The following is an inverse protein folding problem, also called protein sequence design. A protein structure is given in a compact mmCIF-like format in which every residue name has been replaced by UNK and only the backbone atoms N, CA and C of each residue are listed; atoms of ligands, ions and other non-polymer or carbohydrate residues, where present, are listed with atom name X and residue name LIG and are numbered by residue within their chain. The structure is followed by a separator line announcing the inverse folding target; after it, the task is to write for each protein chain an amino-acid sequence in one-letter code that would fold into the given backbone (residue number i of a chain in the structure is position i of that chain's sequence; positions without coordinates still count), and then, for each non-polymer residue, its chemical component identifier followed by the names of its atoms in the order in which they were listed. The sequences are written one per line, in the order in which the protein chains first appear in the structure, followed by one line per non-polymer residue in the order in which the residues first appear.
data_IF_121504003662
#
_entry.id   IF_121504003662
#
_cell.length_a   1.000
_cell.length_b   1.000
_cell.length_c   1.000
_cell.angle_alpha   90.00
_cell.angle_beta   90.00
_cell.angle_gamma   90.00
#
_symmetry.space_group_name_H-M   'P 1'
#
loop_
_entity.id
_entity.type
_entity.pdbx_description
1 polymer ?
#
# COMPACT_ATOMS: atom_id res chain seq x y z
N UNK A 1 -20.51 23.17 -12.97
CA UNK A 1 -21.29 22.47 -14.25
C UNK A 1 -20.21 21.54 -14.38
N UNK A 2 -20.60 20.42 -15.68
CA UNK A 2 -20.48 19.41 -15.98
C UNK A 2 -19.08 18.58 -15.69
N UNK A 3 -18.60 17.47 -15.71
CA UNK A 3 -17.04 16.93 -15.84
C UNK A 3 -17.67 15.62 -16.01
N UNK A 4 -17.59 15.21 -17.34
CA UNK A 4 -17.76 13.72 -18.12
C UNK A 4 -16.36 13.19 -18.11
N UNK A 5 -16.08 11.53 -17.62
CA UNK A 5 -15.02 11.04 -17.81
C UNK A 5 -15.05 10.21 -19.16
N UNK A 6 -14.39 10.16 -19.80
CA UNK A 6 -14.71 9.34 -21.27
C UNK A 6 -13.34 8.79 -21.65
N UNK A 7 -13.17 6.99 -21.30
CA UNK A 7 -12.48 6.58 -21.45
C UNK A 7 -12.55 5.70 -23.44
N UNK A 8 -10.64 5.89 -23.85
CA UNK A 8 -11.02 5.84 -25.18
C UNK A 8 -11.38 4.49 -25.77
N UNK A 9 -11.31 3.24 -24.80
CA UNK A 9 -12.14 2.49 -25.39
C UNK A 9 -12.90 0.88 -24.08
N UNK A 10 -13.44 0.59 -24.30
CA UNK A 10 -14.22 -0.11 -23.14
C UNK A 10 -14.31 -1.32 -23.12
N UNK A 11 -13.49 -1.84 -23.70
CA UNK A 11 -13.17 -3.44 -23.90
C UNK A 11 -11.94 -3.83 -23.50
N UNK A 12 -10.63 -2.73 -23.36
CA UNK A 12 -9.62 -3.18 -22.75
C UNK A 12 -9.95 -3.03 -21.01
N UNK A 13 -10.69 -2.15 -20.67
CA UNK A 13 -10.53 -1.63 -19.43
C UNK A 13 -11.36 -2.57 -18.89
N UNK A 14 -11.75 -3.59 -19.22
CA UNK A 14 -12.80 -4.88 -18.32
C UNK A 14 -11.72 -5.76 -17.91
N UNK A 15 -10.81 -6.28 -18.95
CA UNK A 15 -9.97 -7.80 -19.16
C UNK A 15 -8.82 -7.20 -17.91
N UNK A 16 -8.28 -5.42 -17.85
CA UNK A 16 -7.60 -5.19 -16.90
C UNK A 16 -7.98 -5.26 -15.48
N UNK A 17 -9.39 -5.30 -15.34
CA UNK A 17 -9.77 -5.26 -14.17
C UNK A 17 -9.92 -6.57 -13.79
N UNK A 18 -10.66 -7.59 -14.30
CA UNK A 18 -10.63 -8.90 -14.19
C UNK A 18 -9.08 -9.55 -13.85
N UNK A 19 -7.73 -9.08 -14.63
CA UNK A 19 -6.46 -9.10 -14.21
C UNK A 19 -5.85 -8.54 -12.94
N UNK A 20 -6.23 -7.54 -12.53
CA UNK A 20 -6.13 -7.09 -11.04
C UNK A 20 -4.63 -6.09 -11.66
N UNK A 21 -4.28 -5.56 -12.77
CA UNK A 21 -3.75 -3.72 -12.93
C UNK A 21 -4.35 -2.82 -13.07
N UNK A 22 -3.70 -1.72 -12.16
CA UNK A 22 -4.85 -0.71 -12.44
C UNK A 22 -4.36 0.10 -13.59
N UNK A 23 -5.08 0.90 -14.59
CA UNK A 23 -4.63 1.71 -15.65
C UNK A 23 -4.99 3.01 -15.18
N UNK A 24 -4.16 3.83 -15.61
CA UNK A 24 -3.90 5.41 -15.35
C UNK A 24 -5.43 6.25 -16.00
N UNK A 25 -6.13 7.26 -15.48
CA UNK A 25 -7.35 7.28 -16.21
C UNK A 25 -7.05 9.00 -15.94
N UNK A 26 -6.95 9.20 -17.49
CA UNK A 26 -6.84 10.94 -18.26
C UNK A 26 -8.37 11.43 -17.53
N UNK A 27 -8.05 12.90 -17.10
CA UNK A 27 -9.15 13.59 -17.27
C UNK A 27 -8.98 14.82 -18.09
N UNK A 28 -9.49 15.48 -19.49
CA UNK A 28 -9.43 16.26 -20.04
C UNK A 28 -10.90 17.11 -19.88
N UNK A 29 -10.16 18.88 -20.07
CA UNK A 29 -11.57 19.80 -20.09
C UNK A 29 -11.35 20.88 -20.68
N UNK A 30 -12.34 21.50 -21.21
CA UNK A 30 -12.13 22.62 -22.51
C UNK A 30 -12.98 23.50 -21.87
N UNK A 31 -11.88 25.30 -21.52
CA UNK A 31 -12.42 26.28 -21.37
C UNK A 31 -12.98 27.03 -22.63
N UNK A 32 -13.77 28.52 -22.60
CA UNK A 32 -14.80 29.29 -23.16
C UNK A 32 -14.03 29.59 -24.51
N UNK A 33 -12.87 29.33 -24.99
CA UNK A 33 -12.47 29.86 -25.38
C UNK A 33 -11.82 29.10 -26.75
N UNK A 34 -11.92 27.82 -26.76
CA UNK A 34 -12.21 27.11 -27.84
C UNK A 34 -10.70 26.15 -27.76
N UNK A 35 -9.48 26.51 -26.72
CA UNK A 35 -8.36 26.46 -26.33
C UNK A 35 -8.22 24.64 -25.62
N UNK A 36 -7.95 23.26 -26.38
CA UNK A 36 -8.11 22.01 -25.32
C UNK A 36 -6.54 21.93 -24.65
N UNK A 37 -7.01 22.18 -23.46
CA UNK A 37 -5.73 21.79 -22.45
C UNK A 37 -5.61 20.19 -22.36
N UNK A 38 -4.44 19.91 -22.36
CA UNK A 38 -4.37 18.51 -22.17
C UNK A 38 -3.18 18.26 -21.29
N UNK A 39 -3.36 18.39 -19.81
CA UNK A 39 -2.54 17.35 -19.16
C UNK A 39 -3.14 15.75 -18.98
N UNK A 40 -1.70 15.41 -19.21
CA UNK A 40 -0.80 14.13 -19.32
C UNK A 40 -0.42 13.97 -17.86
N UNK A 41 -1.05 13.52 -17.02
CA UNK A 41 -0.41 12.92 -15.28
C UNK A 41 0.03 11.56 -16.10
N UNK A 42 1.47 11.69 -16.37
CA UNK A 42 2.15 10.75 -16.50
C UNK A 42 2.53 9.97 -14.90
N UNK A 43 2.60 8.51 -14.59
CA UNK A 43 2.50 8.17 -13.27
C UNK A 43 3.69 8.70 -12.15
N UNK A 44 3.15 9.09 -11.13
CA UNK A 44 4.43 9.90 -10.19
C UNK A 44 4.52 9.03 -9.18
N UNK A 45 5.07 7.73 -9.28
CA UNK A 45 5.98 7.07 -8.97
C UNK A 45 7.23 7.84 -8.30
N UNK A 46 7.55 7.71 -7.02
CA UNK A 46 8.58 8.63 -6.52
C UNK A 46 8.78 9.69 -6.55
N UNK A 47 9.44 10.68 -5.53
CA UNK A 47 9.97 10.92 -4.55
C UNK A 47 9.64 11.79 -3.86
N UNK A 48 9.78 11.15 -1.90
CA UNK A 48 9.90 12.12 -0.96
C UNK A 48 9.77 13.47 -0.73
N UNK A 49 9.08 13.71 0.13
CA UNK A 49 9.04 14.47 0.97
C UNK A 49 8.89 14.05 2.45
N UNK A 50 9.50 13.13 2.68
CA UNK A 50 10.09 13.18 4.47
C UNK A 50 10.37 14.26 4.91
N UNK A 51 8.94 14.93 5.78
CA UNK A 51 9.25 15.49 6.56
C UNK A 51 9.78 14.28 7.70
N UNK A 52 10.42 13.97 8.09
CA UNK A 52 10.71 12.79 9.13
C UNK A 52 10.29 12.60 10.33
N UNK A 53 8.86 12.19 9.93
CA UNK A 53 8.16 11.21 11.29
C UNK A 53 8.97 10.18 11.47
N UNK A 54 9.50 9.99 12.00
CA UNK A 54 10.54 8.59 13.01
C UNK A 54 9.78 7.86 12.39
N UNK A 55 10.38 6.26 12.34
CA UNK A 55 9.57 5.17 12.28
C UNK A 55 8.99 5.01 13.57
N UNK A 56 7.38 4.91 13.65
CA UNK A 56 6.50 5.72 15.25
C UNK A 56 7.24 4.41 15.47
N UNK A 57 8.16 5.19 16.80
CA UNK A 57 8.91 4.12 17.54
C UNK A 57 8.53 2.92 18.16
N UNK A 58 9.34 1.84 18.63
CA UNK A 58 8.43 0.77 18.92
C UNK A 58 8.08 0.68 20.45
N UNK A 59 7.40 2.00 20.49
CA UNK A 59 6.45 2.18 21.69
C UNK A 59 5.69 0.98 22.04
N UNK A 60 5.87 0.30 22.93
CA UNK A 60 5.25 -1.02 23.52
C UNK A 60 3.49 -0.30 24.03
N UNK A 61 3.36 1.04 23.19
CA UNK A 61 2.09 2.07 23.60
C UNK A 61 1.04 2.07 22.48
N UNK A 62 0.07 1.26 22.43
CA UNK A 62 -0.76 1.47 20.98
C UNK A 62 -0.64 3.25 20.52
N UNK A 63 -0.50 3.74 19.28
CA UNK A 63 -0.84 4.96 19.23
C UNK A 63 -2.26 5.69 19.64
N UNK A 64 -2.24 6.60 20.52
CA UNK A 64 -3.84 7.81 20.18
C UNK A 64 -4.23 8.20 19.55
N UNK A 65 -5.26 7.60 18.80
CA UNK A 65 -6.26 8.01 17.56
C UNK A 65 -7.20 9.67 17.73
N UNK A 66 -7.13 10.44 16.96
CA UNK A 66 -8.23 11.35 17.16
C UNK A 66 -8.87 11.19 16.04
N UNK A 67 -10.26 10.74 15.76
CA UNK A 67 -11.24 10.42 14.68
C UNK A 67 -12.16 11.59 14.26
N UNK A 68 -11.66 12.39 13.18
CA UNK A 68 -12.73 13.50 12.47
C UNK A 68 -13.53 12.87 11.26
N UNK A 69 -15.00 13.25 11.33
CA UNK A 69 -15.61 12.51 10.04
C UNK A 69 -15.28 10.92 9.47
N UNK A 70 -14.73 9.96 10.54
CA UNK A 70 -14.74 8.74 10.49
C UNK A 70 -15.72 8.00 11.17
N UNK A 71 -16.34 6.91 11.46
CA UNK A 71 -16.96 6.44 12.35
C UNK A 71 -16.55 5.69 13.05
N UNK A 72 -16.73 6.35 14.38
CA UNK A 72 -15.91 5.26 15.85
C UNK A 72 -16.57 4.00 15.83
N UNK A 73 -17.64 3.51 15.91
CA UNK A 73 -18.24 2.92 16.07
C UNK A 73 -17.88 1.56 14.99
N UNK A 74 -17.74 1.47 13.88
CA UNK A 74 -17.33 0.87 12.97
C UNK A 74 -15.71 0.87 12.98
N UNK A 75 -14.87 1.41 13.32
CA UNK A 75 -13.34 1.64 13.56
C UNK A 75 -12.96 0.40 14.77
N UNK A 76 -14.14 1.12 15.85
CA UNK A 76 -14.04 0.09 17.19
C UNK A 76 -14.39 -1.72 16.71
N UNK A 77 -15.67 -1.98 15.91
CA UNK A 77 -15.75 -3.38 15.73
C UNK A 77 -14.66 -4.06 14.65
N UNK A 78 -13.95 -3.11 14.04
CA UNK A 78 -12.81 -3.75 13.03
C UNK A 78 -11.45 -4.34 13.98
N UNK A 79 -11.30 -3.19 15.03
CA UNK A 79 -10.34 -3.28 15.92
C UNK A 79 -10.55 -4.57 16.88
N UNK A 80 -11.83 -4.33 17.55
CA UNK A 80 -12.03 -6.15 17.89
C UNK A 80 -12.06 -7.22 17.20
N UNK A 81 -12.19 -7.05 15.96
CA UNK A 81 -11.99 -8.40 14.91
C UNK A 81 -10.72 -8.89 15.52
N UNK A 82 -9.70 -7.53 15.29
CA UNK A 82 -8.40 -7.93 14.94
C UNK A 82 -7.57 -8.06 16.79
N UNK A 83 -8.54 -7.80 17.56
CA UNK A 83 -8.39 -8.08 18.80
C UNK A 83 -6.82 -6.79 19.25
N UNK A 84 -7.00 -5.87 18.84
CA UNK A 84 -5.92 -4.74 18.55
C UNK A 84 -6.84 -3.25 19.99
N UNK A 85 -6.02 -3.21 20.64
CA UNK A 85 -6.23 -2.48 21.84
C UNK A 85 -6.07 -0.99 21.16
N UNK A 86 -7.08 -0.09 20.35
CA UNK A 86 -6.82 1.19 20.14
C UNK A 86 -7.45 2.29 21.02
N UNK A 87 -6.60 2.99 21.16
CA UNK A 87 -6.73 4.54 22.14
C UNK A 87 -7.25 5.63 21.19
N UNK A 88 -8.49 5.58 21.86
CA UNK A 88 -9.10 6.69 20.54
C UNK A 88 -9.42 7.79 21.40
N UNK A 89 -8.76 8.99 21.27
CA UNK A 89 -8.95 10.46 22.01
C UNK A 89 -9.70 11.38 21.55
N UNK A 90 -10.75 12.26 22.45
CA UNK A 90 -11.39 13.10 22.06
C UNK A 90 -10.82 14.59 21.92
N UNK A 91 -9.37 14.44 22.24
CA UNK A 91 -9.12 15.97 22.23
C UNK A 91 -7.63 15.83 21.63
N UNK A 92 -7.79 16.82 20.62
CA UNK A 92 -6.20 17.26 19.63
C UNK A 92 -4.60 16.83 19.91
N UNK A 93 -4.96 18.13 21.25
CA UNK A 93 -3.49 18.04 21.79
C UNK A 93 -2.84 16.75 22.48
N UNK A 94 -4.03 15.38 22.59
CA UNK A 94 -3.29 14.48 23.88
C UNK A 94 -3.35 13.00 22.07
N UNK A 95 -3.36 13.21 21.41
CA UNK A 95 -3.61 12.28 19.72
C UNK A 95 -1.92 12.72 19.22
N UNK A 96 -1.54 10.93 19.31
CA UNK A 96 -0.66 10.81 18.22
C UNK A 96 -0.60 10.88 16.62
N UNK A 97 -1.81 10.68 16.27
CA UNK A 97 -2.69 10.55 14.90
C UNK A 97 -3.89 11.23 14.73
N UNK A 98 -4.31 11.83 13.93
CA UNK A 98 -5.59 12.12 13.39
C UNK A 98 -6.04 11.79 11.97
N UNK A 99 -6.74 10.88 12.14
CA UNK A 99 -7.38 10.01 11.22
C UNK A 99 -8.51 10.88 10.40
N UNK A 100 -8.57 11.29 9.35
CA UNK A 100 -9.66 11.83 8.65
C UNK A 100 -9.80 11.01 7.24
N UNK A 101 -11.34 11.48 6.45
CA UNK A 101 -11.42 11.48 5.34
C UNK A 101 -11.08 12.14 4.52
N UNK A 102 -11.19 11.56 2.91
CA UNK A 102 -10.81 12.97 1.71
C UNK A 102 -11.53 14.24 1.76
N UNK A 103 -13.28 13.76 2.04
CA UNK A 103 -13.48 15.20 1.89
C UNK A 103 -13.38 15.35 3.09
N UNK A 104 -13.22 15.45 4.08
CA UNK A 104 -13.14 16.77 5.17
C UNK A 104 -11.81 17.41 5.12
N UNK A 105 -10.52 15.94 4.46
CA UNK A 105 -9.33 17.04 4.48
C UNK A 105 -9.34 18.20 3.23
N UNK A 106 -9.74 18.01 2.59
CA UNK A 106 -9.89 18.70 1.31
C UNK A 106 -10.54 19.95 1.71
N UNK A 107 -11.53 20.01 2.53
CA UNK A 107 -12.31 21.31 2.58
C UNK A 107 -11.82 21.99 4.05
N UNK A 108 -10.55 21.22 4.41
CA UNK A 108 -10.08 21.96 5.60
C UNK A 108 -10.61 23.11 6.54
N UNK A 109 -10.88 22.33 7.70
CA UNK A 109 -11.83 22.60 8.66
C UNK A 109 -10.67 22.92 9.48
N UNK A 110 -11.34 23.71 10.93
CA UNK A 110 -10.35 24.32 12.00
C UNK A 110 -9.80 23.20 12.41
N UNK A 111 -10.29 22.01 12.50
CA UNK A 111 -9.29 20.75 13.52
C UNK A 111 -8.27 20.21 12.64
N UNK A 112 -8.44 20.58 10.98
CA UNK A 112 -7.08 19.84 10.08
C UNK A 112 -6.35 21.19 10.05
N UNK A 113 -6.82 22.26 9.93
CA UNK A 113 -5.50 23.36 10.27
C UNK A 113 -5.03 23.30 11.64
N UNK A 114 -5.42 23.34 12.62
CA UNK A 114 -4.91 22.81 14.14
C UNK A 114 -4.12 21.53 13.87
N UNK A 115 -4.73 20.63 13.58
CA UNK A 115 -3.65 19.64 13.37
C UNK A 115 -2.68 19.59 12.48
N UNK A 116 -2.42 20.58 11.29
CA UNK A 116 -1.41 20.76 10.80
C UNK A 116 -1.02 21.70 11.22
N UNK A 117 -0.85 22.68 12.38
CA UNK A 117 0.01 23.85 12.76
C UNK A 117 0.70 23.60 13.75
N UNK A 118 0.31 22.25 14.85
CA UNK A 118 0.76 21.46 15.73
C UNK A 118 1.71 20.17 15.05
N UNK A 119 1.72 20.23 13.63
CA UNK A 119 2.50 18.97 13.07
C UNK A 119 1.70 17.55 13.51
N UNK A 120 0.86 17.47 13.64
CA UNK A 120 0.06 16.09 14.08
C UNK A 120 -0.05 15.37 12.37
N UNK A 121 0.51 14.32 12.85
CA UNK A 121 0.35 13.70 11.29
C UNK A 121 -1.21 13.09 11.05
N UNK A 122 -1.35 13.47 9.92
CA UNK A 122 -2.93 13.45 9.48
C UNK A 122 -2.64 12.26 8.06
N UNK A 123 -3.78 11.22 9.01
CA UNK A 123 -4.01 9.74 8.04
C UNK A 123 -5.64 10.12 7.35
N UNK A 124 -5.47 10.01 5.99
CA UNK A 124 -6.42 10.29 5.12
C UNK A 124 -7.06 8.93 4.27
N UNK A 125 -8.62 8.82 4.61
CA UNK A 125 -9.39 7.59 4.22
C UNK A 125 -9.78 8.37 2.58
N UNK A 126 -9.79 7.32 1.64
CA UNK A 126 -10.41 7.77 0.37
C UNK A 126 -12.16 7.84 0.84
N UNK A 127 -12.63 6.48 1.12
CA UNK A 127 -13.79 6.23 1.91
C UNK A 127 -13.83 5.45 3.28
N UNK A 128 -14.91 5.92 3.58
CA UNK A 128 -15.37 5.22 5.37
C UNK A 128 -16.03 3.77 5.04
N UNK A 129 -15.07 2.98 4.02
CA UNK A 129 -15.59 1.47 4.14
C UNK A 129 -14.72 0.50 4.81
N UNK A 130 -15.39 -0.81 5.22
CA UNK A 130 -14.77 -1.53 5.92
C UNK A 130 -13.16 -2.12 5.35
N UNK A 131 -13.22 -2.40 4.21
CA UNK A 131 -11.53 -2.67 3.49
C UNK A 131 -10.46 -1.42 3.99
N UNK A 132 -10.92 0.21 4.02
CA UNK A 132 -10.35 0.56 4.37
C UNK A 132 -9.63 0.99 5.07
N UNK A 133 -10.76 0.68 6.51
CA UNK A 133 -9.91 0.48 7.72
C UNK A 133 -9.42 -0.54 8.25
N UNK A 134 -9.52 -1.90 7.51
CA UNK A 134 -8.65 -2.70 7.84
C UNK A 134 -7.81 -2.33 7.40
N UNK A 135 -7.34 -1.99 5.97
CA UNK A 135 -6.37 -1.36 5.45
C UNK A 135 -5.34 0.18 6.31
N UNK A 136 -5.76 1.11 7.37
CA UNK A 136 -5.42 1.60 8.02
C UNK A 136 -4.84 1.08 9.40
N UNK A 137 -5.50 -0.03 9.76
CA UNK A 137 -5.05 -0.35 11.14
C UNK A 137 -4.03 -1.35 10.35
N UNK A 138 -4.05 -2.12 9.80
CA UNK A 138 -3.09 -2.72 8.78
C UNK A 138 -1.56 -1.95 9.56
N UNK A 139 -1.64 -0.85 8.66
CA UNK A 139 -0.48 -0.01 8.34
C UNK A 139 -0.16 0.48 9.76
N UNK A 140 -1.12 1.01 11.21
CA UNK A 140 -0.12 1.53 11.98
C UNK A 140 -0.41 0.61 13.14
N UNK A 141 -0.82 -0.25 13.08
CA UNK A 141 -0.71 -1.23 13.89
C UNK A 141 -0.54 -2.88 12.72
N UNK A 142 1.13 -2.73 12.64
CA UNK A 142 1.91 -3.84 11.95
C UNK A 142 1.69 -5.17 13.07
N UNK A 143 1.24 -5.95 12.29
CA UNK A 143 1.06 -7.27 13.30
C UNK A 143 2.34 -7.99 12.92
N UNK A 144 3.60 -9.01 14.02
CA UNK A 144 4.20 -9.84 13.54
C UNK A 144 3.64 -10.66 12.88
N UNK A 145 2.45 -10.45 12.40
CA UNK A 145 1.65 -12.15 11.91
C UNK A 145 1.52 -11.66 10.28
N UNK A 146 1.12 -10.34 10.32
CA UNK A 146 1.15 -9.47 9.19
C UNK A 146 2.62 -9.32 8.17
N UNK A 147 3.14 -8.61 9.12
CA UNK A 147 4.52 -8.57 8.86
C UNK A 147 5.39 -10.03 8.00
N UNK A 148 4.92 -11.21 8.67
CA UNK A 148 5.43 -12.72 7.81
C UNK A 148 4.47 -12.61 6.77
N UNK A 149 3.28 -12.28 6.74
CA UNK A 149 2.31 -12.43 5.19
C UNK A 149 3.33 -11.21 4.50
N UNK A 150 3.45 -10.90 4.77
CA UNK A 150 3.15 -9.51 3.22
C UNK A 150 5.34 -9.98 3.27
N UNK A 151 5.83 -10.12 3.65
CA UNK A 151 7.09 -11.05 3.84
C UNK A 151 7.16 -12.02 3.09
N UNK A 152 6.14 -13.40 3.01
CA UNK A 152 6.23 -14.40 2.40
C UNK A 152 5.67 -13.92 1.07
N UNK A 153 4.65 -13.19 1.10
CA UNK A 153 4.26 -12.64 -0.38
C UNK A 153 4.93 -11.62 -1.33
N UNK A 154 5.96 -11.27 -0.90
CA UNK A 154 6.99 -10.07 -1.40
C UNK A 154 8.13 -11.16 -2.04
N UNK A 155 8.26 -12.65 -1.34
CA UNK A 155 9.21 -13.47 -1.42
C UNK A 155 9.06 -14.51 -2.53
N UNK A 156 7.56 -14.50 -2.72
CA UNK A 156 6.86 -15.62 -4.22
C UNK A 156 6.85 -14.48 -5.23
N UNK A 157 6.85 -13.39 -5.10
CA UNK A 157 6.70 -12.63 -5.97
C UNK A 157 7.87 -12.33 -6.62
N UNK A 158 8.62 -12.48 -5.82
CA UNK A 158 10.63 -12.13 -5.95
C UNK A 158 10.92 -13.47 -7.54
N UNK A 159 10.45 -14.79 -6.66
CA UNK A 159 10.72 -15.48 -7.31
C UNK A 159 10.27 -16.09 -8.85
N UNK A 160 8.60 -15.21 -8.94
CA UNK A 160 7.31 -15.33 -9.96
C UNK A 160 8.78 -14.48 -10.78
N UNK A 161 8.78 -12.96 -10.79
CA UNK A 161 9.98 -12.38 -11.47
C UNK A 161 11.04 -12.25 -11.79
N UNK A 162 11.87 -13.19 -11.28
CA UNK A 162 12.94 -13.86 -11.57
C UNK A 162 12.61 -14.97 -12.54
N UNK A 163 11.52 -15.70 -12.72
CA UNK A 163 11.53 -16.85 -13.66
C UNK A 163 10.96 -15.96 -15.19
N UNK A 164 10.76 -14.73 -14.39
CA UNK A 164 9.76 -14.23 -16.18
C UNK A 164 11.25 -13.39 -16.76
N UNK A 165 12.13 -12.65 -16.04
CA UNK A 165 13.60 -12.30 -16.19
C UNK A 165 14.32 -13.71 -16.52
N UNK A 166 14.36 -14.98 -16.15
CA UNK A 166 15.27 -15.45 -16.78
C UNK A 166 14.82 -16.41 -18.41
N UNK A 167 13.09 -16.42 -18.05
CA UNK A 167 12.55 -16.78 -19.32
C UNK A 167 13.07 -15.96 -20.89
N UNK A 168 13.00 -14.64 -20.56
CA UNK A 168 13.52 -13.44 -21.02
C UNK A 168 14.76 -13.47 -21.90
N UNK A 169 15.54 -14.06 -21.00
CA UNK A 169 16.91 -14.33 -21.63
C UNK A 169 18.30 -14.00 -20.74
N UNK A 170 17.76 -13.72 -19.12
CA UNK A 170 18.97 -13.81 -18.36
C UNK A 170 18.85 -15.39 -17.70
N UNK A 171 20.83 -15.81 -18.40
CA UNK A 171 20.80 -17.31 -18.05
C UNK A 171 20.87 -17.22 -16.43
N UNK A 172 21.08 -16.40 -15.62
CA UNK A 172 21.15 -16.38 -14.28
C UNK A 172 20.28 -15.50 -13.45
N UNK A 173 19.62 -15.59 -12.23
CA UNK A 173 18.92 -14.08 -11.13
C UNK A 173 19.48 -15.24 -9.38
N UNK A 174 19.88 -14.63 -8.70
CA UNK A 174 19.79 -14.67 -7.33
C UNK A 174 18.11 -13.60 -7.00
N UNK A 175 18.04 -14.67 -6.09
CA UNK A 175 16.73 -14.28 -4.85
C UNK A 175 17.29 -13.41 -3.63
N UNK A 176 16.76 -13.02 -2.87
CA UNK A 176 17.12 -12.48 -1.58
C UNK A 176 16.92 -13.80 -0.51
N UNK A 177 17.70 -13.57 0.52
CA UNK A 177 17.83 -14.95 1.43
C UNK A 177 16.54 -14.69 1.86
N UNK A 178 16.26 -15.66 2.34
CA UNK A 178 15.13 -16.20 2.61
C UNK A 178 15.40 -17.38 3.66
N UNK A 179 14.05 -17.47 4.53
CA UNK A 179 13.25 -18.69 5.27
C UNK A 179 13.54 -20.13 4.93
N UNK A 180 13.85 -21.45 5.09
CA UNK A 180 14.00 -22.91 4.66
C UNK A 180 12.82 -23.14 4.05
N UNK A 181 11.74 -23.05 4.48
CA UNK A 181 10.16 -23.03 3.83
C UNK A 181 9.61 -22.31 2.84
N UNK A 182 10.28 -20.75 2.65
CA UNK A 182 10.26 -20.37 1.67
C UNK A 182 11.29 -20.05 0.68
N UNK A 183 12.51 -20.73 1.03
CA UNK A 183 13.11 -21.45 -0.22
C UNK A 183 12.41 -22.61 -0.87
N UNK A 184 12.04 -23.49 -0.46
CA UNK A 184 11.35 -25.12 -0.89
C UNK A 184 10.11 -24.08 -1.56
N UNK A 185 9.32 -23.10 -1.11
CA UNK A 185 8.40 -22.84 -2.46
C UNK A 185 9.23 -22.49 -3.51
N UNK A 186 9.61 -21.14 -3.44
CA UNK A 186 10.68 -20.45 -4.61
C UNK A 186 11.43 -21.93 -5.59
N UNK A 187 11.68 -22.65 -4.73
CA UNK A 187 12.31 -23.99 -5.83
C UNK A 187 11.27 -24.47 -6.48
N UNK A 188 9.92 -25.14 -6.22
CA UNK A 188 8.95 -25.66 -6.37
C UNK A 188 8.61 -24.56 -7.60
N UNK A 189 8.24 -23.17 -7.22
CA UNK A 189 7.93 -22.63 -8.45
C UNK A 189 8.82 -22.13 -9.49
N UNK A 190 10.11 -22.69 -9.52
CA UNK A 190 10.88 -22.73 -10.57
C UNK A 190 10.91 -23.88 -11.01
N UNK A 191 10.69 -25.17 -10.39
CA UNK A 191 10.69 -26.71 -11.18
C UNK A 191 8.88 -26.62 -11.73
N UNK A 192 8.53 -25.99 -11.27
CA UNK A 192 6.86 -25.90 -12.56
C UNK A 192 7.55 -25.09 -13.32
N UNK A 193 8.22 -24.21 -13.88
CA UNK A 193 8.54 -23.28 -14.98
C UNK A 193 9.59 -24.23 -15.91
N UNK A 194 9.81 -25.38 -15.51
CA UNK A 194 11.24 -26.19 -16.03
C UNK A 194 12.63 -25.22 -15.89
N UNK A 195 12.50 -24.91 -14.79
CA UNK A 195 14.04 -23.90 -14.63
C UNK A 195 14.54 -24.38 -13.37
N UNK A 196 16.06 -24.93 -13.45
CA UNK A 196 16.80 -24.98 -12.40
C UNK A 196 17.26 -24.35 -11.34
N UNK A 197 17.18 -24.67 -10.23
CA UNK A 197 17.44 -24.27 -9.11
C UNK A 197 18.53 -24.59 -8.08
N UNK A 198 18.99 -23.25 -7.05
CA UNK A 198 20.16 -24.20 -6.28
C UNK A 198 20.03 -23.11 -5.23
N UNK A 199 20.08 -24.11 -3.69
CA UNK A 199 20.29 -22.64 -2.80
C UNK A 199 21.74 -22.26 -2.15
N UNK A 200 22.12 -21.17 -2.15
CA UNK A 200 23.35 -21.28 -1.89
C UNK A 200 23.64 -20.05 -0.84
N UNK A 201 24.77 -20.51 -0.08
CA UNK A 201 25.10 -19.26 1.21
C UNK A 201 24.68 -20.28 2.82
N UNK A 202 24.95 -19.80 3.88
CA UNK A 202 24.48 -20.76 5.00
C UNK A 202 23.37 -19.89 5.44
N UNK A 203 22.96 -20.21 6.27
CA UNK A 203 21.62 -20.08 7.03
C UNK A 203 21.95 -18.77 8.29
N UNK A 204 21.03 -17.62 8.69
CA UNK A 204 19.92 -17.04 7.81
C UNK A 204 20.33 -16.33 6.60
N UNK A 205 21.14 -16.54 5.88
CA UNK A 205 22.03 -15.79 4.73
C UNK A 205 21.88 -16.68 3.16
N UNK A 206 20.83 -17.90 3.79
CA UNK A 206 20.74 -18.75 2.54
C UNK A 206 19.60 -18.08 1.69
N UNK A 207 19.93 -18.06 0.38
CA UNK A 207 19.26 -17.96 -0.70
C UNK A 207 19.01 -18.62 -2.46
N UNK A 208 18.06 -18.41 -2.74
CA UNK A 208 17.81 -19.36 -4.11
C UNK A 208 18.24 -18.95 -5.37
N UNK A 209 19.35 -19.57 -6.04
CA UNK A 209 19.30 -19.08 -7.19
C UNK A 209 18.84 -19.36 -8.33
N UNK A 210 17.99 -19.09 -9.60
CA UNK A 210 17.41 -19.89 -10.30
C UNK A 210 17.82 -19.39 -11.77
N UNK A 211 18.62 -20.48 -12.82
CA UNK A 211 19.08 -20.46 -14.28
C UNK A 211 17.97 -21.75 -14.76
N UNK A 212 18.72 -20.84 -15.90
CA UNK A 212 17.93 -22.10 -17.31
C UNK A 212 18.84 -23.27 -17.51
#
# INVERSE_FOLDING_TARGET
RDRVAIHPDVSEAADAILHSQPIATEIRWLDETGEVRTEKETPVTTTTKTAKGKPLVKTTKPPRLYLFGVNRGRLGQLAKERQLSLDIVNNLSEADLLVTSKSYYRRKPQIIRDAEAINLPIYVLRSNTPPQIKQLLTKIYPSPVTEKIDSLKLALNEAEDAITKVKNGQEVIELSPQSAYIRRLQHLIAERNNLASKSLGKDPDRRVRIYK
#
